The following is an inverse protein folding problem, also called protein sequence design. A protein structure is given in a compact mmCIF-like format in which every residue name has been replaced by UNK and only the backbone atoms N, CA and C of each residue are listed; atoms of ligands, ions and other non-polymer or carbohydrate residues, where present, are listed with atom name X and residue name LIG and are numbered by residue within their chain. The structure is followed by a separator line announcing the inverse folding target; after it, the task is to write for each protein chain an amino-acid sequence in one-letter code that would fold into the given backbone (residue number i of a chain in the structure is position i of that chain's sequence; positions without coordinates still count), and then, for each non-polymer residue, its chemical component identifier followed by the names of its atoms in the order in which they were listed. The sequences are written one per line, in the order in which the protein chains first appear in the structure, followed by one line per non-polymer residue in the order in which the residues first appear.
data_IF_663967966894
#
_entry.id   IF_663967966894
#
_cell.length_a   1.000
_cell.length_b   1.000
_cell.length_c   1.000
_cell.angle_alpha   90.00
_cell.angle_beta   90.00
_cell.angle_gamma   90.00
#
_symmetry.space_group_name_H-M   'P 1'
#
loop_
_entity.id
_entity.type
_entity.pdbx_description
1 polymer ?
#
# COMPACT_ATOMS: atom_id res chain seq x y z
N UNK A 1 -16.83 -7.23 66.36
CA UNK A 1 -16.25 -6.13 65.24
C UNK A 1 -14.72 -6.26 65.06
N UNK A 2 -13.67 -6.97 64.02
CA UNK A 2 -12.37 -6.30 64.44
C UNK A 2 -12.33 -5.36 62.39
N UNK A 3 -11.62 -4.35 63.09
CA UNK A 3 -11.01 -3.67 61.84
C UNK A 3 -9.99 -3.95 61.14
N UNK A 4 -10.55 -4.33 59.69
CA UNK A 4 -9.63 -4.75 58.71
C UNK A 4 -8.85 -2.93 58.33
N UNK A 5 -7.38 -3.67 58.59
CA UNK A 5 -6.08 -2.70 58.10
C UNK A 5 -6.11 -2.86 56.79
N UNK A 6 -6.60 -2.07 55.44
CA UNK A 6 -6.09 -1.88 54.34
C UNK A 6 -4.72 -1.45 54.29
N UNK A 7 -3.53 -2.28 53.25
CA UNK A 7 -2.75 -2.34 53.10
C UNK A 7 -2.82 -1.68 51.64
N UNK A 8 -1.96 -0.69 51.40
CA UNK A 8 -1.74 0.39 50.65
C UNK A 8 -0.66 -0.33 50.02
N UNK A 9 -0.53 -1.08 48.86
CA UNK A 9 0.40 -1.89 47.79
C UNK A 9 1.15 -0.28 47.28
N UNK A 10 2.12 0.10 47.49
CA UNK A 10 3.12 0.93 46.53
C UNK A 10 3.45 0.36 45.35
N UNK A 11 2.96 1.13 44.33
CA UNK A 11 2.99 0.77 42.86
C UNK A 11 4.74 1.46 42.80
N UNK A 12 5.67 0.53 42.16
CA UNK A 12 7.29 1.14 41.74
C UNK A 12 6.80 1.54 40.90
N UNK A 13 7.42 2.95 40.34
CA UNK A 13 7.50 2.78 38.82
C UNK A 13 8.49 2.73 38.22
N UNK A 14 8.17 1.77 36.86
CA UNK A 14 9.26 1.01 36.32
C UNK A 14 9.77 2.10 35.18
N UNK A 15 11.15 2.68 35.68
CA UNK A 15 12.20 3.35 34.44
C UNK A 15 12.61 2.76 33.24
N UNK A 16 12.24 3.52 32.32
CA UNK A 16 12.90 3.53 31.36
C UNK A 16 14.01 2.74 30.68
N UNK A 17 14.12 1.40 30.54
CA UNK A 17 15.06 0.44 29.54
C UNK A 17 15.84 1.37 28.83
N UNK A 18 17.06 1.87 29.07
CA UNK A 18 17.95 2.03 27.84
C UNK A 18 18.45 0.70 27.37
N UNK A 19 17.95 0.63 25.75
CA UNK A 19 18.53 -0.49 24.77
C UNK A 19 19.66 0.37 24.33
N UNK A 20 21.21 0.16 24.84
CA UNK A 20 22.36 -0.01 24.14
C UNK A 20 22.13 -0.43 22.62
N UNK A 21 22.38 0.12 21.91
CA UNK A 21 22.87 -0.64 20.80
C UNK A 21 23.72 -1.74 20.44
N UNK A 22 23.90 -2.86 20.55
CA UNK A 22 25.14 -4.07 20.26
C UNK A 22 25.72 -3.78 19.22
N UNK A 23 27.38 -3.59 19.75
CA UNK A 23 28.24 -3.27 18.36
C UNK A 23 28.40 -5.02 18.20
N UNK A 24 27.67 -5.18 16.67
CA UNK A 24 28.53 -6.53 16.06
C UNK A 24 29.77 -5.83 15.24
N UNK A 25 30.93 -6.26 16.28
CA UNK A 25 32.55 -5.91 15.59
C UNK A 25 32.32 -7.61 14.58
N UNK A 26 32.55 -7.40 12.95
CA UNK A 26 33.10 -8.03 12.29
C UNK A 26 34.09 -7.82 12.40
N UNK A 27 34.93 -9.29 12.19
CA UNK A 27 36.12 -9.21 11.85
C UNK A 27 36.56 -9.31 10.20
N UNK A 28 37.13 -8.76 10.46
CA UNK A 28 37.68 -9.15 8.85
C UNK A 28 39.07 -9.33 8.84
N UNK A 29 38.99 -11.37 8.78
CA UNK A 29 40.47 -12.14 8.41
C UNK A 29 40.13 -12.43 7.07
N UNK A 30 41.04 -12.05 6.10
CA UNK A 30 41.18 -12.80 4.71
C UNK A 30 42.27 -14.02 4.65
N UNK A 31 40.99 -15.15 4.36
CA UNK A 31 42.15 -16.09 3.77
C UNK A 31 42.35 -15.95 2.15
N UNK A 32 43.06 -15.26 1.37
CA UNK A 32 43.65 -15.92 0.07
C UNK A 32 44.15 -17.28 -0.38
N UNK A 33 42.43 -17.29 -1.55
CA UNK A 33 42.35 -18.19 -1.72
C UNK A 33 43.64 -18.56 -2.87
N UNK A 34 44.41 -19.54 -3.66
CA UNK A 34 45.36 -19.56 -4.03
C UNK A 34 44.45 -19.58 -5.38
N UNK A 35 44.92 -19.29 -6.74
CA UNK A 35 44.48 -19.89 -8.19
C UNK A 35 45.37 -20.25 -8.28
N UNK A 36 44.70 -21.89 -8.42
CA UNK A 36 45.39 -22.51 -9.21
C UNK A 36 45.49 -22.30 -10.93
N UNK A 37 46.57 -22.21 -11.07
CA UNK A 37 46.81 -22.08 -12.68
C UNK A 37 46.40 -23.20 -13.77
N UNK A 38 45.58 -22.49 -14.66
CA UNK A 38 45.13 -24.09 -15.87
C UNK A 38 45.86 -23.92 -16.50
N UNK A 39 46.29 -25.18 -16.89
CA UNK A 39 47.50 -25.02 -18.13
C UNK A 39 46.66 -24.69 -19.38
N UNK A 40 47.46 -24.00 -20.17
CA UNK A 40 47.13 -23.36 -21.82
C UNK A 40 47.48 -24.77 -22.57
N UNK A 41 46.11 -25.34 -23.54
CA UNK A 41 46.30 -26.10 -24.35
C UNK A 41 46.34 -24.98 -25.89
N UNK A 42 47.39 -25.12 -27.07
CA UNK A 42 47.17 -24.35 -28.16
C UNK A 42 46.77 -25.49 -28.40
N UNK A 43 45.59 -24.72 -29.30
CA UNK A 43 45.06 -25.43 -30.77
C UNK A 43 43.79 -25.90 -31.01
N UNK A 44 42.73 -24.75 -31.48
CA UNK A 44 41.48 -24.93 -32.42
C UNK A 44 41.25 -23.67 -33.07
N UNK A 45 41.59 -24.02 -34.26
CA UNK A 45 41.09 -22.65 -35.32
C UNK A 45 39.88 -22.55 -35.05
N UNK A 46 39.08 -21.61 -34.81
CA UNK A 46 38.17 -20.87 -34.85
C UNK A 46 37.58 -19.76 -35.48
N UNK A 47 36.90 -20.28 -36.91
CA UNK A 47 36.12 -19.29 -37.89
C UNK A 47 35.86 -18.33 -37.21
N UNK A 48 35.55 -16.92 -37.25
CA UNK A 48 35.15 -15.65 -36.58
C UNK A 48 33.90 -15.64 -37.23
N UNK A 49 32.97 -15.91 -36.38
CA UNK A 49 31.18 -15.31 -36.95
C UNK A 49 31.30 -14.03 -36.10
N UNK A 50 31.33 -12.94 -36.72
CA UNK A 50 30.98 -11.42 -36.43
C UNK A 50 29.78 -11.33 -36.03
N UNK A 51 29.11 -11.56 -34.68
CA UNK A 51 27.99 -11.16 -34.59
C UNK A 51 28.15 -10.26 -32.78
N UNK A 52 28.32 -8.74 -33.46
CA UNK A 52 28.78 -8.29 -32.08
C UNK A 52 28.05 -7.27 -32.36
N UNK A 53 26.85 -6.57 -32.79
CA UNK A 53 26.03 -5.24 -32.84
C UNK A 53 25.04 -4.85 -32.02
N UNK A 54 24.22 -5.82 -31.14
CA UNK A 54 23.10 -5.90 -30.71
C UNK A 54 22.98 -5.92 -29.19
N UNK A 55 24.12 -6.52 -28.68
CA UNK A 55 23.94 -6.96 -27.03
C UNK A 55 23.88 -5.82 -26.66
N UNK A 56 24.59 -4.17 -26.88
CA UNK A 56 25.38 -3.18 -26.09
C UNK A 56 23.98 -2.67 -26.11
N UNK A 57 23.00 -2.22 -26.67
CA UNK A 57 21.78 -1.94 -27.08
C UNK A 57 20.41 -2.32 -26.72
N UNK A 58 20.07 -3.01 -26.28
CA UNK A 58 19.55 -4.00 -25.13
C UNK A 58 19.61 -3.93 -23.53
N UNK A 59 21.22 -4.09 -23.42
CA UNK A 59 21.64 -3.45 -22.02
C UNK A 59 21.16 -2.00 -21.08
N UNK A 60 21.71 -0.94 -22.23
CA UNK A 60 20.83 0.35 -22.23
C UNK A 60 19.86 0.47 -22.46
N UNK A 61 19.11 -0.03 -23.08
CA UNK A 61 17.36 0.03 -23.07
C UNK A 61 16.51 -0.73 -21.64
N UNK A 62 17.43 -1.24 -21.06
CA UNK A 62 17.16 -2.30 -19.65
C UNK A 62 16.88 -1.54 -18.69
N UNK A 63 17.97 -0.94 -18.60
CA UNK A 63 18.48 0.12 -17.64
C UNK A 63 18.52 1.00 -17.81
N UNK A 64 17.25 2.16 -18.64
CA UNK A 64 16.90 2.85 -18.61
C UNK A 64 14.98 2.49 -18.22
N UNK A 65 14.94 1.25 -18.64
CA UNK A 65 13.59 0.94 -18.31
C UNK A 65 13.41 0.49 -16.47
N UNK A 66 14.51 0.34 -15.80
CA UNK A 66 14.72 -0.06 -14.63
C UNK A 66 15.12 1.77 -13.95
N UNK A 67 15.46 1.96 -14.51
CA UNK A 67 15.62 3.84 -13.94
C UNK A 67 14.42 4.05 -13.93
N UNK A 68 13.53 4.47 -14.82
CA UNK A 68 12.03 4.70 -14.99
C UNK A 68 10.69 4.18 -14.50
N UNK A 69 11.27 2.71 -13.59
CA UNK A 69 10.66 1.99 -12.76
C UNK A 69 10.99 2.14 -11.35
N UNK A 70 12.14 2.59 -11.10
CA UNK A 70 12.71 2.56 -9.82
C UNK A 70 11.97 4.36 -9.34
N UNK A 71 11.99 5.11 -9.90
CA UNK A 71 11.74 6.57 -9.99
C UNK A 71 9.73 6.58 -9.76
N UNK A 72 9.21 5.72 -10.47
CA UNK A 72 8.00 5.80 -9.76
C UNK A 72 7.78 4.32 -8.70
N UNK A 73 8.82 3.63 -8.12
CA UNK A 73 8.41 3.77 -7.29
C UNK A 73 8.36 4.43 -5.46
N UNK A 74 8.45 5.58 -5.81
CA UNK A 74 8.77 6.91 -4.52
C UNK A 74 7.47 8.10 -4.70
N UNK A 75 6.57 7.20 -5.80
CA UNK A 75 5.36 8.02 -5.94
C UNK A 75 4.04 7.59 -5.45
N UNK A 76 4.64 6.51 -4.54
CA UNK A 76 3.36 5.83 -3.56
C UNK A 76 3.59 5.31 -2.48
N UNK A 77 3.28 5.73 -1.18
CA UNK A 77 3.45 5.21 -0.01
C UNK A 77 2.74 3.59 -0.04
N UNK A 78 3.45 3.18 0.78
CA UNK A 78 2.94 1.17 1.28
C UNK A 78 2.78 1.24 2.49
N UNK A 79 1.93 0.53 3.25
CA UNK A 79 1.37 0.30 4.49
C UNK A 79 0.81 -1.65 4.51
N UNK A 80 2.00 -2.14 5.04
CA UNK A 80 1.53 -3.37 5.46
C UNK A 80 -0.12 -3.52 5.96
N UNK A 81 -0.51 -4.33 5.59
CA UNK A 81 -2.09 -4.83 6.45
C UNK A 81 -1.67 -6.13 7.08
N UNK A 82 -1.62 -7.18 6.58
CA UNK A 82 -1.49 -8.28 7.03
C UNK A 82 0.15 -9.12 6.51
N UNK A 83 0.74 -9.70 7.81
CA UNK A 83 2.09 -11.11 7.01
C UNK A 83 1.03 -12.35 8.04
N UNK A 84 1.23 -13.23 7.38
CA UNK A 84 1.09 -14.11 8.16
C UNK A 84 1.81 -15.37 7.59
N UNK A 85 2.15 -16.75 8.27
CA UNK A 85 2.79 -17.31 7.68
C UNK A 85 2.20 -18.82 7.57
N UNK A 86 2.32 -19.34 5.99
CA UNK A 86 0.97 -20.04 5.90
C UNK A 86 2.05 -21.55 5.29
N UNK A 87 1.26 -22.49 5.86
CA UNK A 87 1.98 -24.02 5.84
C UNK A 87 1.34 -24.46 4.74
N UNK A 88 2.12 -25.58 4.23
CA UNK A 88 1.60 -26.68 3.36
C UNK A 88 2.17 -27.61 3.60
N UNK A 89 1.06 -28.86 3.85
CA UNK A 89 1.78 -29.97 4.66
C UNK A 89 1.96 -31.65 3.69
N UNK A 90 2.55 -31.99 3.53
CA UNK A 90 3.02 -32.89 2.68
C UNK A 90 3.43 -34.32 3.19
N UNK A 91 3.83 -35.16 2.92
CA UNK A 91 4.05 -36.78 3.48
C UNK A 91 5.21 -36.43 4.47
N UNK A 92 6.09 -35.42 3.66
CA UNK A 92 7.52 -35.58 3.99
C UNK A 92 7.99 -34.76 5.27
N UNK A 93 6.36 -33.81 5.26
CA UNK A 93 6.76 -32.92 6.46
C UNK A 93 5.53 -31.48 5.92
N UNK A 94 6.52 -30.43 6.44
CA UNK A 94 5.42 -29.31 6.21
C UNK A 94 6.33 -27.85 5.49
N UNK A 95 5.93 -27.63 4.20
CA UNK A 95 6.66 -26.49 4.07
C UNK A 95 5.78 -25.08 4.23
N UNK A 96 6.74 -24.32 4.75
CA UNK A 96 6.31 -23.02 5.21
C UNK A 96 6.83 -21.50 4.37
N UNK A 97 5.72 -20.64 4.02
CA UNK A 97 6.08 -19.44 3.23
C UNK A 97 5.29 -18.46 3.98
N UNK A 98 5.20 -17.78 3.58
CA UNK A 98 5.19 -15.80 4.11
C UNK A 98 3.84 -15.54 3.26
N UNK A 99 2.64 -14.79 3.71
CA UNK A 99 1.77 -14.06 3.09
C UNK A 99 2.15 -13.08 3.49
N UNK A 100 1.88 -11.46 2.46
CA UNK A 100 2.06 -10.46 2.98
C UNK A 100 1.12 -10.03 2.37
N UNK A 101 -0.16 -8.53 2.87
CA UNK A 101 -1.24 -8.36 2.08
C UNK A 101 -0.56 -7.18 2.43
N UNK A 102 -0.59 -6.03 1.43
CA UNK A 102 0.01 -4.59 1.16
C UNK A 102 -0.82 -3.89 0.49
N UNK A 103 -1.45 -2.67 1.27
CA UNK A 103 -2.03 -1.48 0.90
C UNK A 103 -1.18 -0.54 0.03
N UNK A 104 -1.45 0.07 -1.28
CA UNK A 104 -0.36 1.34 -1.66
C UNK A 104 -1.54 2.82 -2.34
N UNK A 105 -0.21 3.48 -2.04
CA UNK A 105 -1.81 4.78 -2.64
C UNK A 105 -0.43 6.29 -2.56
N UNK A 106 -1.40 7.38 -3.26
CA UNK A 106 -1.09 8.70 -3.54
C UNK A 106 -0.92 9.42 -2.67
N UNK A 107 -2.14 9.04 -1.83
CA UNK A 107 -2.92 10.18 -1.19
C UNK A 107 -3.49 11.02 -1.36
N UNK A 108 -3.46 10.94 -2.81
CA UNK A 108 -4.33 11.44 -4.14
C UNK A 108 -5.10 11.04 -4.62
N UNK A 109 -6.20 10.50 -4.46
CA UNK A 109 -7.24 9.30 -4.62
C UNK A 109 -6.63 8.17 -5.59
N UNK A 110 -5.98 7.71 -5.12
CA UNK A 110 -5.61 6.57 -5.91
C UNK A 110 -4.80 5.39 -4.79
N UNK A 111 -5.93 3.95 -4.68
CA UNK A 111 -5.50 3.27 -3.53
C UNK A 111 -5.45 2.06 -4.46
N UNK A 112 -4.85 0.90 -3.76
CA UNK A 112 -4.52 -0.17 -4.24
C UNK A 112 -4.25 -1.34 -3.58
N UNK A 113 -4.71 -2.83 -3.49
CA UNK A 113 -4.05 -3.38 -2.61
C UNK A 113 -4.27 -4.80 -3.22
N UNK A 114 -2.79 -5.30 -2.60
CA UNK A 114 -1.87 -6.55 -3.32
C UNK A 114 -1.40 -7.22 -2.40
N UNK A 115 -1.94 -9.04 -2.85
CA UNK A 115 -1.59 -10.25 -2.14
C UNK A 115 -0.17 -10.85 -2.58
N UNK A 116 0.70 -11.01 -1.76
CA UNK A 116 2.01 -11.42 -2.27
C UNK A 116 2.04 -12.71 -1.24
N UNK A 117 2.73 -13.72 -1.90
CA UNK A 117 3.70 -14.71 -1.39
C UNK A 117 4.68 -15.10 -1.70
N UNK A 118 5.40 -15.67 -0.70
CA UNK A 118 7.07 -15.35 -0.61
C UNK A 118 7.57 -16.28 0.30
N UNK A 119 8.93 -17.23 0.01
CA UNK A 119 9.76 -17.83 1.02
C UNK A 119 10.23 -16.65 1.61
N UNK A 120 10.35 -15.77 2.25
CA UNK A 120 10.91 -14.81 2.74
C UNK A 120 9.46 -13.37 2.79
N UNK A 121 9.42 -12.91 4.08
CA UNK A 121 8.45 -11.96 3.66
C UNK A 121 9.30 -10.26 3.21
N UNK A 122 10.36 -10.05 2.53
CA UNK A 122 10.80 -9.30 1.55
C UNK A 122 10.34 -9.86 0.14
N UNK A 123 10.44 -10.58 0.23
CA UNK A 123 9.84 -11.36 -1.17
C UNK A 123 8.10 -11.41 -1.46
N UNK A 124 7.56 -11.57 0.20
CA UNK A 124 6.37 -11.75 -0.16
C UNK A 124 5.69 -10.23 -0.38
N UNK A 125 6.58 -9.08 -0.11
CA UNK A 125 5.69 -7.58 0.52
C UNK A 125 6.17 -7.12 -0.92
N UNK A 126 7.34 -7.50 -1.61
CA UNK A 126 7.52 -6.75 -3.34
C UNK A 126 6.50 -7.53 -3.93
N UNK A 127 6.42 -8.70 -4.07
CA UNK A 127 5.51 -9.59 -5.10
C UNK A 127 3.72 -8.88 -4.70
N UNK A 128 3.43 -8.16 -3.83
CA UNK A 128 2.23 -8.12 -3.29
C UNK A 128 2.14 -6.24 -3.53
N UNK A 129 3.22 -5.64 -3.54
CA UNK A 129 3.26 -4.36 -3.77
C UNK A 129 3.33 -3.95 -5.52
N UNK A 130 4.21 -5.32 -6.29
CA UNK A 130 3.68 -5.05 -7.67
C UNK A 130 1.98 -5.33 -8.00
N UNK A 131 1.48 -6.44 -7.13
CA UNK A 131 0.19 -6.50 -7.82
C UNK A 131 -0.51 -5.34 -7.56
N UNK A 132 -0.40 -4.83 -6.03
CA UNK A 132 -1.20 -3.21 -6.06
C UNK A 132 -1.06 -2.45 -6.66
N UNK A 133 0.08 -2.38 -7.78
CA UNK A 133 0.17 -1.35 -8.43
C UNK A 133 -0.26 -1.42 -10.00
N UNK A 134 -0.95 -2.64 -10.23
CA UNK A 134 -1.69 -3.38 -11.13
C UNK A 134 -3.28 -3.37 -10.73
N UNK A 135 -3.73 -3.14 -9.71
CA UNK A 135 -5.10 -3.28 -9.62
C UNK A 135 -5.16 -1.42 -8.68
N UNK A 136 -4.62 -0.69 -8.92
CA UNK A 136 -4.68 0.68 -8.69
C UNK A 136 -6.54 1.21 -8.56
N UNK A 137 -6.95 1.60 -7.98
CA UNK A 137 -8.26 2.41 -7.86
C UNK A 137 -8.33 4.27 -7.64
N UNK A 138 -9.21 4.64 -8.35
CA UNK A 138 -9.54 5.70 -7.80
C UNK A 138 -10.58 5.95 -7.17
N UNK A 139 -10.99 6.57 -6.21
CA UNK A 139 -11.73 7.13 -5.39
C UNK A 139 -12.09 8.36 -5.36
N UNK A 140 -13.31 8.48 -5.77
CA UNK A 140 -14.05 10.21 -5.47
C UNK A 140 -14.60 10.54 -4.38
N UNK A 141 -13.74 11.54 -3.88
CA UNK A 141 -13.88 12.68 -3.45
C UNK A 141 -14.43 14.02 -3.58
N UNK A 142 -15.06 14.38 -2.34
CA UNK A 142 -15.45 15.43 -2.53
C UNK A 142 -15.44 16.62 -0.97
N UNK A 143 -14.86 17.39 -1.35
CA UNK A 143 -14.48 18.35 -0.15
C UNK A 143 -14.07 17.46 1.28
N UNK A 144 -12.82 16.74 0.74
CA UNK A 144 -11.90 15.85 1.82
C UNK A 144 -12.71 14.56 2.38
N UNK A 145 -13.73 14.22 1.47
CA UNK A 145 -14.52 13.25 2.19
C UNK A 145 -15.42 12.34 0.46
N UNK A 146 -15.68 11.29 1.23
CA UNK A 146 -16.79 10.37 0.29
C UNK A 146 -18.06 10.90 -0.31
N UNK A 147 -18.73 11.20 -1.29
CA UNK A 147 -19.27 11.56 -2.02
C UNK A 147 -20.85 11.03 -1.27
N UNK A 148 -21.41 9.77 -0.74
CA UNK A 148 -22.25 9.81 -0.67
C UNK A 148 -22.34 8.42 0.48
N UNK A 149 -22.97 7.79 1.20
CA UNK A 149 -23.03 6.61 2.25
C UNK A 149 -23.32 5.38 1.13
N UNK A 150 -22.42 4.34 1.18
CA UNK A 150 -22.44 3.27 0.25
C UNK A 150 -22.04 2.03 1.62
N UNK A 151 -23.20 0.87 1.52
CA UNK A 151 -23.05 -0.58 2.22
C UNK A 151 -22.73 -1.34 0.94
N UNK A 152 -21.78 -1.89 1.37
CA UNK A 152 -20.99 -3.16 0.52
C UNK A 152 -20.69 -4.35 1.07
N UNK A 153 -20.86 -5.45 0.47
CA UNK A 153 -20.87 -6.69 0.87
C UNK A 153 -19.91 -7.70 -0.21
N UNK A 154 -18.41 -8.08 0.26
CA UNK A 154 -18.15 -9.03 -0.43
C UNK A 154 -17.72 -10.23 0.18
N UNK A 155 -18.45 -11.42 -0.48
CA UNK A 155 -18.42 -12.97 0.54
C UNK A 155 -19.06 -12.96 2.11
N UNK A 156 -18.20 -12.70 3.22
CA UNK A 156 -18.70 -12.75 4.12
C UNK A 156 -18.01 -11.36 4.89
N UNK A 157 -17.11 -10.86 3.73
CA UNK A 157 -16.97 -8.69 4.55
C UNK A 157 -18.11 -8.32 3.78
N UNK A 158 -18.27 -7.25 5.45
CA UNK A 158 -19.34 -6.23 4.67
C UNK A 158 -18.92 -4.88 5.82
N UNK A 159 -19.13 -3.83 5.01
CA UNK A 159 -18.51 -2.60 5.24
C UNK A 159 -19.65 -1.27 5.11
N UNK A 160 -19.02 -0.64 6.12
CA UNK A 160 -20.74 0.51 5.43
C UNK A 160 -19.34 1.68 5.85
N UNK A 161 -19.32 2.76 4.80
CA UNK A 161 -18.95 3.80 4.40
C UNK A 161 -20.16 5.50 4.70
N UNK A 162 -20.06 6.44 5.68
CA UNK A 162 -20.32 7.61 5.42
C UNK A 162 -20.01 8.40 5.81
N UNK A 163 -19.83 8.83 5.14
CA UNK A 163 -19.34 10.67 4.87
C UNK A 163 -19.81 11.46 6.12
N UNK A 164 -18.30 12.33 6.33
CA UNK A 164 -18.35 13.14 7.86
C UNK A 164 -17.97 14.19 7.58
N UNK A 165 -18.45 15.02 8.55
CA UNK A 165 -18.01 16.51 8.23
C UNK A 165 -16.36 16.82 8.17
N UNK A 166 -16.13 18.29 7.87
CA UNK A 166 -14.66 18.66 8.00
C UNK A 166 -14.26 18.60 9.53
N UNK A 167 -13.26 18.00 9.87
CA UNK A 167 -12.25 17.81 10.79
C UNK A 167 -12.58 16.94 11.88
N UNK A 168 -13.80 16.42 11.74
CA UNK A 168 -13.66 14.86 12.15
C UNK A 168 -12.41 13.54 11.98
N UNK A 169 -12.11 13.48 11.09
CA UNK A 169 -10.69 12.55 11.00
C UNK A 169 -11.59 11.41 10.13
N UNK A 170 -10.64 10.39 10.34
CA UNK A 170 -11.24 8.77 9.78
C UNK A 170 -11.42 7.89 10.96
N UNK A 171 -12.31 8.04 10.94
CA UNK A 171 -13.30 7.10 11.92
C UNK A 171 -13.27 5.54 11.43
N UNK A 172 -12.39 4.78 11.63
CA UNK A 172 -12.62 3.20 10.83
C UNK A 172 -11.83 1.86 11.75
N UNK A 173 -11.93 0.86 11.53
CA UNK A 173 -11.69 -0.04 12.12
C UNK A 173 -10.19 -0.40 10.86
N UNK A 174 -9.22 -0.66 11.91
CA UNK A 174 -7.42 -0.78 11.19
C UNK A 174 -6.86 -0.46 9.96
N UNK A 175 -7.63 -2.00 9.26
CA UNK A 175 -7.17 -2.23 7.92
C UNK A 175 -7.94 -1.29 6.94
N UNK A 176 -9.06 -0.75 7.31
CA UNK A 176 -10.39 0.16 6.30
C UNK A 176 -9.63 1.75 6.50
N UNK A 177 -8.90 1.98 7.70
CA UNK A 177 -8.75 3.65 8.04
C UNK A 177 -7.36 3.80 7.48
N UNK A 178 -6.00 2.57 7.13
CA UNK A 178 -5.10 2.80 6.63
C UNK A 178 -5.05 2.82 5.29
N UNK A 179 -6.48 2.17 4.65
CA UNK A 179 -6.70 2.38 3.42
C UNK A 179 -7.29 3.69 2.54
N UNK A 180 -7.96 4.17 3.60
CA UNK A 180 -8.73 5.76 3.29
C UNK A 180 -7.38 6.76 3.66
N UNK A 181 -6.51 6.72 5.08
CA UNK A 181 -5.16 7.30 4.62
C UNK A 181 -4.48 7.66 3.54
N UNK A 182 -4.05 6.46 2.79
CA UNK A 182 -3.77 6.40 1.61
C UNK A 182 -4.27 6.78 0.30
N UNK A 183 -5.75 6.63 0.55
CA UNK A 183 -6.40 6.87 -0.42
C UNK A 183 -6.71 8.57 -0.73
N UNK A 184 -6.14 9.54 0.67
CA UNK A 184 -6.19 10.59 0.89
C UNK A 184 -7.48 11.27 1.38
N UNK A 185 -8.47 10.49 1.57
CA UNK A 185 -9.75 11.12 2.34
C UNK A 185 -9.36 11.07 3.90
N UNK A 186 -9.99 12.56 4.03
CA UNK A 186 -9.92 12.89 5.45
C UNK A 186 -10.71 12.66 6.31
N UNK A 187 -11.98 12.92 5.67
CA UNK A 187 -13.21 12.48 7.16
C UNK A 187 -14.23 12.24 6.75
N UNK A 188 -14.21 10.76 7.45
CA UNK A 188 -15.17 9.59 6.82
C UNK A 188 -14.82 8.65 8.11
N UNK A 189 -16.32 8.37 8.20
CA UNK A 189 -16.96 7.28 9.33
C UNK A 189 -17.25 5.90 8.71
N UNK A 190 -16.43 4.77 8.78
CA UNK A 190 -16.76 3.43 8.38
C UNK A 190 -16.97 2.42 9.48
N UNK A 191 -17.55 1.54 9.30
CA UNK A 191 -17.68 0.41 10.02
C UNK A 191 -17.83 -0.67 9.13
N UNK A 192 -16.87 -2.07 10.24
CA UNK A 192 -16.76 -3.51 9.61
C UNK A 192 -18.04 -3.56 10.22
N UNK A 193 -19.19 -4.68 9.51
CA UNK A 193 -19.97 -5.41 10.31
C UNK A 193 -19.82 -6.87 9.66
N UNK A 194 -18.88 -7.69 8.88
CA UNK A 194 -19.10 -9.12 8.96
C UNK A 194 -18.01 -9.34 9.44
N UNK A 195 -16.79 -10.28 9.19
CA UNK A 195 -15.76 -11.15 9.16
C UNK A 195 -14.90 -9.71 9.64
N UNK A 196 -13.97 -10.51 10.48
CA UNK A 196 -12.78 -9.90 10.95
C UNK A 196 -11.20 -10.02 10.25
N UNK A 197 -11.48 -11.04 9.01
CA UNK A 197 -10.50 -11.25 8.28
C UNK A 197 -10.25 -9.88 7.59
N UNK A 198 -8.73 -9.55 8.10
CA UNK A 198 -8.11 -8.61 7.44
C UNK A 198 -8.04 -8.43 5.49
N UNK A 199 -7.75 -9.71 5.06
CA UNK A 199 -8.12 -9.12 3.79
C UNK A 199 -9.11 -9.56 2.96
N UNK A 200 -10.32 -10.04 3.26
CA UNK A 200 -11.44 -9.83 3.09
C UNK A 200 -11.47 -8.38 3.43
N UNK A 201 -11.51 -7.89 4.48
CA UNK A 201 -12.23 -6.50 4.74
C UNK A 201 -11.75 -5.37 3.75
N UNK A 202 -10.28 -5.47 3.88
CA UNK A 202 -8.97 -4.70 2.21
C UNK A 202 -10.26 -4.75 1.19
N UNK A 203 -10.09 -6.28 0.73
CA UNK A 203 -10.79 -6.12 -0.57
C UNK A 203 -12.35 -5.54 -0.83
N UNK A 204 -12.97 -6.20 0.32
CA UNK A 204 -14.43 -5.36 0.14
C UNK A 204 -14.39 -3.84 0.22
N UNK A 205 -13.25 -2.71 1.18
CA UNK A 205 -12.97 -2.02 0.84
C UNK A 205 -12.84 -1.25 -0.28
N UNK A 206 -11.64 -2.10 -1.33
CA UNK A 206 -11.59 -1.13 -2.16
C UNK A 206 -12.63 -1.73 -2.90
N UNK A 207 -13.59 -2.52 -3.69
CA UNK A 207 -14.93 -2.49 -4.18
C UNK A 207 -15.81 -1.76 -3.64
N UNK A 208 -16.05 -1.37 -2.50
CA UNK A 208 -16.78 -0.45 -2.14
C UNK A 208 -16.53 0.76 -2.60
N UNK A 209 -15.49 1.43 -2.64
CA UNK A 209 -14.57 2.53 -3.00
C UNK A 209 -14.51 2.42 -4.57
N UNK A 210 -14.26 1.32 -5.62
CA UNK A 210 -14.88 1.35 -7.19
C UNK A 210 -15.95 1.85 -7.52
N UNK A 211 -17.26 1.15 -6.53
CA UNK A 211 -18.05 1.45 -6.76
C UNK A 211 -19.19 2.70 -6.47
N UNK A 212 -18.32 3.86 -6.13
CA UNK A 212 -19.25 5.11 -5.42
C UNK A 212 -18.95 6.10 -7.25
N UNK A 213 -20.35 6.30 -6.85
CA UNK A 213 -20.61 7.06 -8.12
C UNK A 213 -20.04 8.84 -7.83
N UNK A 214 -19.30 8.78 -9.15
CA UNK A 214 -18.98 10.31 -9.29
C UNK A 214 -19.72 11.36 -9.25
N UNK A 215 -20.05 12.32 -8.25
CA UNK A 215 -21.04 13.02 -8.37
C UNK A 215 -20.15 14.34 -9.34
N UNK A 216 -20.29 14.77 -9.89
CA UNK A 216 -20.13 16.19 -10.78
C UNK A 216 -20.42 17.29 -9.66
N UNK A 217 -19.72 17.92 -9.05
CA UNK A 217 -20.38 19.39 -7.96
C UNK A 217 -20.28 20.37 -9.54
N UNK A 218 -21.44 20.61 -10.38
CA UNK A 218 -21.63 21.53 -10.94
C UNK A 218 -22.03 22.92 -10.03
N UNK A 219 -20.45 23.48 -10.25
CA UNK A 219 -19.90 24.82 -9.47
C UNK A 219 -21.37 25.98 -10.00
N UNK A 220 -21.71 26.61 -8.85
CA UNK A 220 -23.17 27.14 -8.69
C UNK A 220 -22.66 29.09 -9.10
N UNK A 221 -21.12 28.89 -9.62
CA UNK A 221 -20.97 30.01 -10.27
C UNK A 221 -21.26 30.63 -11.69
N UNK A 222 -22.01 29.30 -12.15
CA UNK A 222 -22.23 29.72 -13.59
C UNK A 222 -23.89 30.33 -13.69
N UNK A 223 -24.81 30.36 -12.45
CA UNK A 223 -25.68 31.01 -12.66
C UNK A 223 -25.61 32.30 -12.58
N UNK A 224 -24.95 32.81 -12.33
CA UNK A 224 -24.99 34.16 -11.22
C UNK A 224 -25.10 35.15 -13.07
N UNK A 225 -24.33 34.34 -13.74
CA UNK A 225 -23.83 35.17 -15.41
C UNK A 225 -25.40 34.79 -16.33
N UNK A 226 -26.47 34.31 -16.11
CA UNK A 226 -27.01 34.00 -16.78
C UNK A 226 -28.42 34.93 -16.45
N UNK A 227 -28.24 35.32 -15.42
CA UNK A 227 -29.66 36.26 -14.62
C UNK A 227 -29.19 37.59 -15.25
N UNK A 228 -28.18 38.30 -15.36
CA UNK A 228 -27.63 39.75 -15.38
C UNK A 228 -27.74 39.70 -16.98
N UNK A 229 -27.61 38.90 -17.75
CA UNK A 229 -28.02 39.00 -19.32
C UNK A 229 -29.88 39.47 -19.73
N UNK A 230 -30.23 38.89 -18.55
CA UNK A 230 -32.15 38.59 -19.49
C UNK A 230 -32.26 40.11 -18.61
N UNK A 231 -32.05 40.70 -17.61
CA UNK A 231 -32.16 42.15 -16.92
C UNK A 231 -31.69 42.98 -18.16
N UNK A 232 -30.54 43.13 -18.61
CA UNK A 232 -30.28 44.01 -19.67
C UNK A 232 -30.60 44.42 -20.83
N UNK A 233 -31.06 42.97 -21.46
CA UNK A 233 -32.27 43.11 -23.14
C UNK A 233 -33.61 43.63 -22.62
N UNK A 234 -34.34 43.24 -21.44
CA UNK A 234 -35.56 44.16 -21.08
C UNK A 234 -35.49 45.70 -21.01
N UNK A 235 -34.57 46.27 -20.53
CA UNK A 235 -34.40 47.77 -20.47
C UNK A 235 -34.67 48.35 -21.87
N UNK A 236 -34.00 48.09 -23.11
CA UNK A 236 -33.72 48.78 -24.38
C UNK A 236 -35.07 48.70 -25.72
N UNK A 237 -36.35 48.92 -25.08
CA UNK A 237 -37.72 49.01 -26.37
C UNK A 237 -37.93 50.46 -25.99
N UNK A 238 -37.96 51.19 -26.90
CA UNK A 238 -37.93 52.77 -27.07
C UNK A 238 -40.19 52.78 -26.93
#
# INVERSE_FOLDING_TARGET
MPEEKKKTEEIKEDQPVEIKPANLGIGAEGKAKETKKNDFVPGGKFSGNRMGGNQRGKMKRNKKRDRERDDKRDEYEQRVLDIARVTRVMAGGKRMSFRACVAIGDRRNKVGIGLGKGADVAMAVNKAVNKAKKNLVEVPTINETIPHEIYYKVGAAKILFKPARRGRGVIAGGVVRTILELAGVHNVSAKILGTNNKINNAGCAIEALKKMKKIEIKSKDQKSGKEDKITAEAGSRP
#
